data_IF_434758808190
#
_entry.id   IF_434758808190
#
_cell.length_a   1.000
_cell.length_b   1.000
_cell.length_c   1.000
_cell.angle_alpha   90.00
_cell.angle_beta   90.00
_cell.angle_gamma   90.00
#
_symmetry.space_group_name_H-M   'P 1'
#
loop_
_entity.id
_entity.type
_entity.pdbx_description
1 polymer ?
#
# COMPACT_ATOMS: atom_id res chain seq x y z
N UNK A 1 2.41 10.92 -15.33
CA UNK A 1 3.44 10.49 -14.60
C UNK A 1 1.80 9.78 -13.25
N UNK A 2 2.17 9.20 -13.18
CA UNK A 2 0.75 8.34 -12.34
C UNK A 2 1.45 7.52 -10.87
N UNK A 3 0.49 8.00 -9.80
CA UNK A 3 0.43 7.28 -8.35
C UNK A 3 0.91 5.89 -8.51
N UNK A 4 1.81 5.47 -7.94
CA UNK A 4 2.61 3.69 -7.23
C UNK A 4 2.06 3.61 -5.60
N UNK A 5 2.07 2.53 -5.66
CA UNK A 5 2.22 2.07 -4.14
C UNK A 5 3.26 0.93 -4.06
N UNK A 6 4.13 0.87 -3.13
CA UNK A 6 5.20 -0.03 -2.26
C UNK A 6 4.65 -0.49 -0.96
N UNK A 7 5.24 -1.64 -1.12
CA UNK A 7 5.41 -2.05 0.63
C UNK A 7 6.35 -1.99 1.06
N UNK A 8 6.02 -1.58 2.47
CA UNK A 8 7.66 -1.74 3.31
C UNK A 8 7.31 -1.85 4.56
N UNK A 9 8.17 -1.77 5.93
CA UNK A 9 8.30 -2.26 6.98
C UNK A 9 7.41 -0.99 7.63
N UNK A 10 6.52 -1.03 8.68
CA UNK A 10 6.28 -0.10 9.36
C UNK A 10 7.32 1.28 9.67
N UNK A 11 8.46 0.65 10.05
CA UNK A 11 9.69 1.14 11.13
C UNK A 11 10.07 2.66 9.81
N UNK A 12 9.77 1.89 8.61
CA UNK A 12 10.80 3.31 7.25
C UNK A 12 9.39 3.45 6.70
N UNK A 13 8.43 3.61 6.87
CA UNK A 13 7.14 4.37 6.23
C UNK A 13 7.10 5.48 6.17
N UNK A 14 7.54 6.73 4.55
CA UNK A 14 6.96 7.59 4.27
C UNK A 14 5.67 7.19 3.18
N UNK A 15 4.31 7.79 3.58
CA UNK A 15 3.07 7.73 4.02
C UNK A 15 2.99 8.28 1.95
N UNK A 16 3.79 9.48 1.56
CA UNK A 16 4.08 10.25 0.81
C UNK A 16 5.26 11.14 -0.14
N UNK A 17 6.21 9.73 -1.17
CA UNK A 17 7.04 10.21 -1.44
C UNK A 17 6.96 10.93 -2.88
N UNK A 18 6.78 12.16 -3.05
CA UNK A 18 6.73 13.21 -4.03
C UNK A 18 7.27 13.29 -5.21
N UNK A 19 8.81 12.61 -4.88
CA UNK A 19 9.84 12.48 -6.26
C UNK A 19 9.54 11.28 -7.15
N UNK A 20 9.12 10.41 -6.38
CA UNK A 20 8.62 9.19 -6.73
C UNK A 20 7.52 8.80 -7.51
N UNK A 21 6.38 9.54 -6.57
CA UNK A 21 5.36 9.59 -6.63
C UNK A 21 4.24 8.25 -6.04
N UNK A 22 5.10 7.80 -5.17
CA UNK A 22 5.23 6.68 -4.25
C UNK A 22 3.84 7.06 -3.34
N UNK A 23 3.02 6.02 -2.83
CA UNK A 23 2.21 5.95 -1.74
C UNK A 23 2.85 4.31 -1.07
N UNK A 24 3.77 5.02 0.31
CA UNK A 24 4.58 3.58 0.74
C UNK A 24 3.11 3.16 1.76
N UNK A 25 2.78 1.71 1.78
CA UNK A 25 2.06 0.78 2.63
C UNK A 25 2.72 0.09 3.40
N UNK A 26 2.16 -0.15 4.96
CA UNK A 26 3.11 -1.03 5.79
C UNK A 26 2.51 -2.64 5.08
N UNK A 27 3.75 -2.77 5.08
CA UNK A 27 4.05 -4.53 5.16
C UNK A 27 2.55 -5.27 6.09
N UNK A 28 2.23 -6.43 6.11
CA UNK A 28 1.16 -7.03 7.08
C UNK A 28 -0.14 -6.54 7.33
N UNK A 29 -0.51 -5.09 6.31
CA UNK A 29 -1.68 -4.67 6.56
C UNK A 29 -2.89 -5.12 5.64
N UNK A 30 -3.93 -5.78 6.03
CA UNK A 30 -4.88 -6.04 4.87
C UNK A 30 -5.27 -5.33 4.00
N UNK A 31 -6.03 -5.81 2.77
CA UNK A 31 -6.06 -4.88 1.87
C UNK A 31 -6.80 -3.89 1.73
N UNK A 32 -8.14 -4.08 2.86
CA UNK A 32 -9.10 -2.58 3.29
C UNK A 32 -8.50 -1.77 4.14
N UNK A 33 -7.49 -1.97 4.63
CA UNK A 33 -7.04 -1.40 5.18
C UNK A 33 -6.01 -0.21 4.93
N UNK A 34 -5.06 -1.20 3.67
CA UNK A 34 -4.03 -0.64 2.85
C UNK A 34 -4.77 0.26 1.97
N UNK A 35 -6.24 0.27 1.58
CA UNK A 35 -7.17 1.16 0.86
C UNK A 35 -7.24 1.59 1.45
N UNK A 36 -7.75 1.93 2.52
CA UNK A 36 -8.28 3.42 3.76
C UNK A 36 -6.87 4.42 3.94
N UNK A 37 -5.76 3.80 3.85
CA UNK A 37 -4.51 4.31 4.37
C UNK A 37 -4.51 5.33 2.77
N UNK A 38 -3.94 4.00 1.64
CA UNK A 38 -4.09 4.93 0.42
C UNK A 38 -4.33 6.20 -0.05
N UNK A 39 -6.39 6.02 0.44
CA UNK A 39 -7.59 6.67 0.33
C UNK A 39 -7.01 8.40 1.06
N UNK A 40 -6.74 7.94 2.11
CA UNK A 40 -5.76 9.49 3.33
C UNK A 40 -5.23 10.00 2.60
N UNK A 41 -4.13 9.46 2.31
CA UNK A 41 -3.29 10.18 1.58
C UNK A 41 -3.63 10.88 -0.10
N UNK A 42 -4.20 10.24 -0.67
CA UNK A 42 -5.03 10.68 -1.80
C UNK A 42 -5.78 11.86 -1.51
N UNK A 43 -6.71 12.24 -0.32
CA UNK A 43 -7.40 12.98 -0.38
C UNK A 43 -6.07 14.41 0.48
N UNK A 44 -5.21 13.89 1.25
CA UNK A 44 -4.54 15.11 1.96
C UNK A 44 -3.99 15.99 0.67
N UNK A 45 -3.48 15.02 -0.44
CA UNK A 45 -3.37 15.60 -1.89
C UNK A 45 -4.29 16.62 -2.52
N UNK A 46 -5.26 16.60 -2.09
CA UNK A 46 -6.92 17.26 -2.70
C UNK A 46 -6.83 16.48 -3.95
N UNK A 47 -6.83 15.15 -3.86
CA UNK A 47 -6.89 13.95 -5.15
C UNK A 47 -8.46 13.74 -4.70
N UNK A 48 -9.34 13.86 -5.48
CA UNK A 48 -10.80 13.68 -5.31
C UNK A 48 -10.79 11.94 -5.69
N UNK A 49 -11.62 11.02 -4.50
CA UNK A 49 -11.76 9.79 -4.69
C UNK A 49 -12.95 8.86 -5.01
N UNK A 50 -12.89 7.87 -5.36
CA UNK A 50 -14.42 7.83 -5.86
C UNK A 50 -14.80 6.64 -4.37
N UNK A 51 -16.10 6.40 -4.45
CA UNK A 51 -16.52 5.70 -3.35
C UNK A 51 -15.88 3.98 -3.12
N UNK A 52 -15.52 3.61 -3.84
CA UNK A 52 -15.13 2.27 -4.61
C UNK A 52 -13.48 2.20 -5.04
N UNK A 53 -12.23 1.75 -4.48
CA UNK A 53 -11.19 1.90 -5.10
C UNK A 53 -10.26 3.10 -4.75
N UNK A 54 -9.61 3.21 -5.52
CA UNK A 54 -8.62 4.64 -5.40
C UNK A 54 -8.22 4.85 -6.53
N UNK A 55 -8.36 6.06 -7.35
CA UNK A 55 -8.33 6.88 -8.46
C UNK A 55 -6.93 7.77 -8.14
N UNK A 56 -5.78 8.24 -8.99
CA UNK A 56 -4.49 8.96 -9.38
C UNK A 56 -5.37 10.33 -9.79
N UNK A 57 -4.66 11.33 -10.08
CA UNK A 57 -5.02 12.58 -10.16
C UNK A 57 -5.44 12.35 -11.68
N UNK A 58 -4.95 11.39 -12.92
CA UNK A 58 -4.42 11.43 -13.74
C UNK A 58 -6.13 10.07 -14.46
N UNK A 59 -7.02 10.28 -13.23
CA UNK A 59 -8.49 9.31 -13.31
C UNK A 59 -7.35 8.13 -13.37
N UNK A 60 -6.19 7.49 -13.66
CA UNK A 60 -6.48 5.88 -13.77
C UNK A 60 -6.26 5.05 -12.08
N UNK A 61 -7.01 4.31 -12.21
CA UNK A 61 -6.83 3.56 -10.57
C UNK A 61 -5.57 2.95 -10.47
N UNK A 62 -4.98 3.43 -8.89
CA UNK A 62 -4.70 2.86 -7.75
C UNK A 62 -4.48 1.57 -7.62
N UNK A 63 -3.17 0.77 -8.02
CA UNK A 63 -2.90 -0.54 -7.67
C UNK A 63 -1.98 -0.28 -6.19
N UNK A 64 -3.07 -1.32 -5.35
CA UNK A 64 -2.58 -1.51 -4.01
C UNK A 64 -0.98 -2.48 -4.33
N UNK A 65 -0.15 -3.13 -3.27
CA UNK A 65 0.58 -3.83 -3.43
C UNK A 65 0.43 -4.88 -3.38
N UNK A 66 0.74 -6.21 -3.96
CA UNK A 66 0.35 -7.50 -3.52
C UNK A 66 1.17 -7.49 -2.63
N UNK A 67 0.71 -7.67 -1.12
CA UNK A 67 1.51 -8.20 0.20
C UNK A 67 1.55 -10.17 -0.66
N UNK A 68 2.88 -10.76 -0.47
CA UNK A 68 3.08 -11.86 -0.82
C UNK A 68 2.77 -12.36 0.54
N UNK A 69 1.83 -13.44 0.23
CA UNK A 69 1.03 -14.31 1.26
C UNK A 69 2.31 -15.06 2.22
N UNK A 70 2.62 -14.55 3.37
CA UNK A 70 4.09 -15.70 3.86
C UNK A 70 3.42 -16.38 4.96
N UNK A 71 2.71 -17.32 4.02
CA UNK A 71 2.40 -18.61 5.23
C UNK A 71 3.02 -20.07 4.00
N UNK A 72 4.53 -19.80 4.36
CA UNK A 72 5.18 -20.55 4.07
C UNK A 72 6.56 -20.58 4.81
N UNK A 73 7.00 -21.26 6.11
CA UNK A 73 8.45 -21.32 6.77
C UNK A 73 8.40 -21.16 8.16
N UNK A 74 7.20 -22.34 9.01
CA UNK A 74 7.29 -22.91 10.43
C UNK A 74 7.70 -24.22 9.67
N UNK A 75 8.74 -24.67 9.49
CA UNK A 75 9.69 -25.76 8.85
C UNK A 75 9.98 -26.49 10.90
N UNK A 76 8.87 -27.31 11.04
CA UNK A 76 8.61 -28.13 12.43
C UNK A 76 9.95 -28.93 12.20
N UNK A 77 10.95 -28.61 13.09
CA UNK A 77 12.38 -29.35 13.64
C UNK A 77 12.05 -29.16 14.60
N UNK A 78 11.08 -30.50 15.15
CA UNK A 78 11.50 -30.97 16.48
C UNK A 78 12.50 -32.36 16.38
N UNK A 79 13.46 -32.21 16.25
CA UNK A 79 14.36 -33.47 16.34
C UNK A 79 14.75 -33.86 17.84
N UNK A 80 14.49 -35.45 17.98
CA UNK A 80 14.69 -36.21 19.05
C UNK A 80 13.90 -36.13 20.01
#
# INVERSE_FOLDING_TARGET
MCIRTEAAPAALILPWDPSRHVITVPQGVPPEAALIGVRAVLTELAIPQPSAGARCWCGAAVELPRVPNRQEDEVIHRAS
#
